data_IF_373044322426
#
_entry.id   IF_373044322426
#
_cell.length_a   1.000
_cell.length_b   1.000
_cell.length_c   1.000
_cell.angle_alpha   90.00
_cell.angle_beta   90.00
_cell.angle_gamma   90.00
#
_symmetry.space_group_name_H-M   'P 1'
#
loop_
_entity.id
_entity.type
_entity.pdbx_description
1 polymer ?
#
# COMPACT_ATOMS: atom_id res chain seq x y z
N UNK A 1 -19.43 0.14 6.95
CA UNK A 1 -18.11 -0.57 6.13
C UNK A 1 -17.89 0.39 4.93
N UNK A 2 -16.47 0.42 4.68
CA UNK A 2 -16.12 1.18 3.40
C UNK A 2 -15.60 0.49 2.06
N UNK A 3 -16.32 1.04 1.55
CA UNK A 3 -16.55 0.90 -0.09
C UNK A 3 -15.19 0.65 -0.93
N UNK A 4 -14.18 1.53 -0.41
CA UNK A 4 -12.75 1.58 -0.41
C UNK A 4 -11.73 1.55 0.67
N UNK A 5 -10.52 1.10 -0.11
CA UNK A 5 -9.43 1.21 0.98
C UNK A 5 -8.18 1.67 0.35
N UNK A 6 -7.62 2.40 0.53
CA UNK A 6 -6.72 2.91 0.49
C UNK A 6 -5.48 3.11 0.84
N UNK A 7 -4.35 3.03 0.65
CA UNK A 7 -2.86 3.40 1.36
C UNK A 7 -1.90 3.87 0.63
N UNK A 8 -1.34 5.25 0.75
CA UNK A 8 -0.56 6.38 0.28
C UNK A 8 0.23 6.70 1.22
N UNK A 9 1.39 6.82 0.61
CA UNK A 9 2.52 7.51 0.95
C UNK A 9 3.40 8.42 -0.17
N UNK A 10 3.80 9.60 0.72
CA UNK A 10 5.00 10.58 -0.24
C UNK A 10 6.09 9.60 0.14
N UNK A 11 7.37 9.40 -0.66
CA UNK A 11 8.72 9.05 -0.31
C UNK A 11 9.26 9.78 0.29
N UNK A 12 10.41 9.48 1.36
CA UNK A 12 11.56 10.75 2.35
C UNK A 12 12.35 11.20 1.15
N UNK A 13 12.53 10.79 -0.25
CA UNK A 13 13.39 11.31 -0.98
C UNK A 13 12.41 10.65 -2.59
N UNK A 14 12.97 11.51 -3.58
CA UNK A 14 12.17 11.21 -5.08
C UNK A 14 13.18 9.82 -5.52
N UNK A 15 12.03 9.03 -5.72
CA UNK A 15 12.52 7.22 -6.23
C UNK A 15 12.63 7.32 -7.28
N UNK A 16 13.50 6.84 -8.21
CA UNK A 16 13.75 6.43 -10.20
C UNK A 16 13.80 5.34 -9.92
N UNK A 17 13.97 4.33 -8.94
CA UNK A 17 14.09 2.80 -9.15
C UNK A 17 12.79 1.99 -9.18
N UNK A 18 12.06 1.20 -10.76
CA UNK A 18 11.29 0.57 -10.30
C UNK A 18 11.04 -0.16 -9.39
N UNK A 19 12.23 -0.83 -8.54
CA UNK A 19 12.49 -2.04 -7.86
C UNK A 19 11.53 -0.79 -6.39
N UNK A 20 12.12 -0.09 -5.84
CA UNK A 20 11.75 0.85 -4.85
C UNK A 20 10.58 1.00 -4.73
N UNK A 21 9.88 1.69 -6.09
CA UNK A 21 8.17 1.60 -6.41
C UNK A 21 7.50 -0.20 -5.95
N UNK A 22 8.06 -0.82 -6.61
CA UNK A 22 7.52 -2.50 -6.17
C UNK A 22 7.19 -2.67 -4.81
N UNK A 23 8.63 -2.48 -3.92
CA UNK A 23 8.57 -2.73 -2.61
C UNK A 23 7.66 -1.98 -1.70
N UNK A 24 7.82 -0.41 -2.15
CA UNK A 24 6.88 0.84 -1.49
C UNK A 24 5.42 0.20 -1.63
N UNK A 25 5.03 -0.38 -3.09
CA UNK A 25 3.28 -0.76 -3.97
C UNK A 25 3.38 -2.09 -2.84
N UNK A 26 4.28 -3.12 -2.65
CA UNK A 26 4.30 -4.38 -2.03
C UNK A 26 3.55 -4.28 -0.26
N UNK A 27 4.49 -2.96 0.32
CA UNK A 27 4.39 -2.64 1.74
C UNK A 27 2.70 -2.02 1.63
N UNK A 28 2.48 -1.14 1.03
CA UNK A 28 1.06 -0.46 0.91
C UNK A 28 -0.38 -1.35 0.65
N UNK A 29 0.24 -2.34 -0.08
CA UNK A 29 -0.90 -3.69 -0.35
C UNK A 29 -0.94 -4.21 0.69
N UNK A 30 -0.48 -4.85 1.84
CA UNK A 30 -0.20 -5.56 3.07
C UNK A 30 -0.68 -4.75 3.90
N UNK A 31 -0.59 -3.33 4.06
CA UNK A 31 -1.18 -2.57 4.61
C UNK A 31 -2.43 -2.52 4.52
N UNK A 32 -3.06 -2.33 3.64
CA UNK A 32 -4.07 -2.19 2.88
C UNK A 32 -5.25 -3.43 3.23
N UNK A 33 -4.83 -4.86 2.41
CA UNK A 33 -4.92 -6.03 2.86
C UNK A 33 -5.11 -6.24 4.51
N UNK A 34 -4.38 -5.66 5.23
CA UNK A 34 -5.26 -6.23 6.98
C UNK A 34 -6.20 -5.15 7.05
N UNK A 35 -6.21 -3.66 6.68
CA UNK A 35 -7.24 -2.94 6.82
C UNK A 35 -8.45 -3.55 6.36
N UNK A 36 -8.43 -4.67 5.13
CA UNK A 36 -9.64 -4.78 4.42
C UNK A 36 -9.99 -6.10 5.56
N UNK A 37 -9.16 -7.10 6.01
CA UNK A 37 -9.38 -8.00 6.73
C UNK A 37 -10.25 -7.23 8.73
N UNK A 38 -9.87 -6.23 8.58
CA UNK A 38 -10.15 -5.96 9.84
C UNK A 38 -11.65 -5.48 9.89
N UNK A 39 -12.30 -5.18 8.65
CA UNK A 39 -14.11 -4.98 8.47
C UNK A 39 -14.64 -6.21 7.54
N UNK A 40 -13.33 -7.88 7.66
CA UNK A 40 -14.05 -8.22 7.02
C UNK A 40 -14.90 -8.67 5.66
N UNK A 41 -13.86 -8.09 4.81
CA UNK A 41 -14.08 -7.49 3.40
C UNK A 41 -12.62 -8.45 2.62
N UNK A 42 -13.40 -7.96 1.43
CA UNK A 42 -12.78 -9.13 0.15
C UNK A 42 -12.85 -7.90 -1.11
N UNK A 43 -11.61 -8.10 -1.31
CA UNK A 43 -11.49 -7.07 -2.75
C UNK A 43 -11.45 -7.99 -4.13
N UNK A 44 -12.50 -7.07 -5.40
CA UNK A 44 -12.61 -7.96 -6.52
C UNK A 44 -11.46 -6.80 -7.37
N UNK A 45 -10.77 -5.48 -7.14
CA UNK A 45 -10.38 -4.51 -7.29
C UNK A 45 -9.15 -4.25 -7.27
N UNK A 46 -7.85 -3.84 -7.41
CA UNK A 46 -7.17 -3.01 -7.44
C UNK A 46 -6.32 -2.16 -8.38
N UNK A 47 -6.11 -0.69 -7.68
CA UNK A 47 -5.56 0.23 -8.71
C UNK A 47 -4.33 0.57 -7.58
N UNK A 48 -3.58 0.78 -8.65
CA UNK A 48 -2.06 1.37 -8.35
C UNK A 48 -1.98 2.45 -9.05
N UNK A 49 -1.44 3.68 -8.41
CA UNK A 49 -0.80 4.95 -8.79
C UNK A 49 0.36 5.60 -8.43
N UNK A 50 1.54 6.25 -9.30
CA UNK A 50 2.10 6.84 -9.01
C UNK A 50 2.33 8.34 -9.15
N UNK A 51 2.52 9.27 -8.39
CA UNK A 51 3.06 10.51 -8.84
C UNK A 51 4.52 10.81 -9.12
N UNK A 52 4.67 11.46 -10.73
CA UNK A 52 5.99 11.67 -10.50
C UNK A 52 6.64 13.29 -10.30
N UNK A 53 8.01 13.23 -10.15
CA UNK A 53 8.34 14.45 -9.62
C UNK A 53 8.15 15.74 -10.39
N UNK A 54 7.28 16.77 -10.31
CA UNK A 54 7.21 18.11 -11.28
C UNK A 54 8.37 18.72 -10.37
N UNK A 55 9.28 19.64 -11.66
CA UNK A 55 9.59 20.70 -11.20
C UNK A 55 8.55 21.99 -10.95
N UNK A 56 8.59 22.65 -9.87
CA UNK A 56 8.46 23.79 -9.47
C UNK A 56 8.29 24.86 -10.27
N UNK A 57 7.24 25.53 -11.60
CA UNK A 57 7.27 26.90 -11.98
C UNK A 57 7.12 27.92 -10.69
N UNK A 58 7.93 29.00 -11.01
CA UNK A 58 7.74 29.81 -9.87
C UNK A 58 6.30 30.45 -10.24
N UNK A 59 5.03 31.05 -9.28
CA UNK A 59 3.75 31.44 -9.19
C UNK A 59 2.78 30.34 -9.14
N UNK A 60 3.48 29.38 -9.68
CA UNK A 60 2.61 27.93 -9.07
C UNK A 60 1.59 28.08 -8.06
N UNK A 61 0.36 27.74 -7.71
CA UNK A 61 -0.47 27.15 -6.49
C UNK A 61 -0.49 25.82 -6.25
N UNK A 62 -0.02 25.64 -4.99
CA UNK A 62 0.13 23.94 -4.62
C UNK A 62 -0.62 23.13 -5.38
N UNK A 63 -0.91 21.97 -6.45
CA UNK A 63 -2.09 21.22 -6.81
C UNK A 63 -0.99 20.08 -6.83
N UNK A 64 -1.51 19.30 -6.41
CA UNK A 64 -1.14 17.72 -6.62
C UNK A 64 -0.93 17.12 -8.02
N UNK A 65 0.60 17.00 -8.33
CA UNK A 65 0.49 17.23 -9.73
C UNK A 65 0.14 15.91 -10.31
N UNK A 66 -0.13 15.96 -11.61
CA UNK A 66 -0.37 14.24 -11.93
C UNK A 66 -0.05 13.06 -11.42
N UNK A 67 -1.33 12.34 -11.67
CA UNK A 67 -0.63 11.13 -10.85
C UNK A 67 -1.38 10.17 -12.20
N UNK A 68 -0.48 9.12 -12.32
CA UNK A 68 -0.60 7.68 -13.21
C UNK A 68 -0.79 6.66 -12.44
N UNK A 69 -2.31 6.70 -12.96
CA UNK A 69 -3.02 4.92 -12.34
C UNK A 69 -2.94 4.04 -13.49
N UNK A 70 -2.79 1.94 -13.03
CA UNK A 70 -3.18 1.38 -13.78
C UNK A 70 -4.20 0.66 -12.44
N UNK A 71 -4.93 -0.36 -12.97
CA UNK A 71 -5.86 -1.18 -12.47
C UNK A 71 -6.53 -2.40 -13.31
N UNK A 72 -6.35 -3.63 -12.35
CA UNK A 72 -7.18 -4.88 -12.74
C UNK A 72 -7.98 -5.36 -12.00
N UNK A 73 -8.96 -5.58 -12.60
CA UNK A 73 -9.76 -6.66 -12.09
C UNK A 73 -9.27 -8.35 -11.79
N UNK A 74 -9.71 -8.56 -10.34
CA UNK A 74 -9.32 -9.79 -9.47
C UNK A 74 -10.26 -10.92 -10.42
N UNK A 75 -9.83 -12.17 -10.62
CA UNK A 75 -10.66 -12.83 -10.93
C UNK A 75 -11.87 -13.59 -10.12
N UNK A 76 -11.28 -13.36 -8.96
CA UNK A 76 -12.64 -13.76 -7.86
C UNK A 76 -11.88 -12.51 -6.53
N UNK A 77 -12.88 -12.35 -5.67
CA UNK A 77 -12.80 -11.31 -4.55
C UNK A 77 -12.16 -11.70 -3.60
N UNK A 78 -11.10 -11.54 -3.19
CA UNK A 78 -9.73 -11.83 -1.73
C UNK A 78 -9.26 -11.04 -0.78
N UNK A 79 -9.30 -11.57 0.12
CA UNK A 79 -8.62 -10.45 1.10
C UNK A 79 -7.08 -11.43 1.75
N UNK A 80 -6.56 -12.07 0.82
CA UNK A 80 -5.23 -13.17 0.82
C UNK A 80 -4.31 -11.91 0.34
N UNK A 81 -3.61 -11.96 1.38
CA UNK A 81 -2.24 -10.18 0.76
C UNK A 81 -1.70 -10.82 -0.38
N UNK A 82 -0.77 -12.10 -0.26
CA UNK A 82 -0.28 -12.63 -1.52
C UNK A 82 -0.73 -12.79 -2.58
N UNK A 83 -2.07 -13.15 -2.69
CA UNK A 83 -2.92 -12.73 -3.92
C UNK A 83 -3.15 -11.07 -4.25
N UNK A 84 -3.13 -10.40 -3.73
CA UNK A 84 -3.30 -8.97 -3.74
C UNK A 84 -2.19 -8.02 -4.04
N UNK A 85 -0.85 -9.08 -3.73
CA UNK A 85 0.68 -8.10 -3.92
C UNK A 85 0.77 -8.48 -5.32
N UNK A 86 0.41 -9.86 -6.13
CA UNK A 86 0.89 -10.06 -7.38
C UNK A 86 0.62 -8.84 -8.56
N UNK A 87 -0.57 -8.79 -8.35
CA UNK A 87 -1.19 -8.20 -9.33
C UNK A 87 -1.36 -7.11 -9.07
N UNK A 88 -1.03 -6.10 -7.86
CA UNK A 88 -0.20 -5.16 -7.70
C UNK A 88 0.69 -4.58 -7.96
N UNK A 89 1.67 -5.75 -8.15
CA UNK A 89 2.84 -5.27 -8.73
C UNK A 89 3.65 -5.00 -10.22
N UNK A 90 2.69 -5.63 -10.85
CA UNK A 90 2.40 -5.48 -12.17
C UNK A 90 1.30 -4.09 -12.89
N UNK A 91 0.72 -3.65 -11.93
CA UNK A 91 0.16 -2.36 -12.37
C UNK A 91 0.78 -1.65 -11.41
N UNK A 92 1.70 -2.23 -10.64
CA UNK A 92 3.09 -1.02 -10.29
C UNK A 92 3.98 -0.74 -11.92
N UNK A 93 4.56 -1.75 -12.15
CA UNK A 93 5.33 -1.16 -13.46
C UNK A 93 4.35 -0.83 -14.26
N UNK A 94 3.16 -1.09 -14.80
CA UNK A 94 2.48 -0.82 -16.29
C UNK A 94 1.98 0.35 -15.77
N UNK A 95 2.36 1.44 -14.50
CA UNK A 95 2.10 2.89 -14.08
C UNK A 95 3.40 3.57 -14.04
N UNK A 96 4.40 2.49 -13.65
CA UNK A 96 5.32 3.54 -13.89
C UNK A 96 6.12 3.30 -15.25
N UNK A 97 5.88 2.59 -16.14
CA UNK A 97 6.58 2.56 -17.57
C UNK A 97 5.34 3.81 -18.48
N UNK A 98 4.28 4.03 -18.21
CA UNK A 98 3.19 4.58 -18.98
C UNK A 98 3.67 6.37 -17.74
N UNK A 99 4.28 6.11 -16.41
CA UNK A 99 4.44 7.72 -16.86
C UNK A 99 5.47 8.13 -17.07
N UNK A 100 6.87 7.57 -17.12
CA UNK A 100 7.83 7.80 -17.91
C UNK A 100 7.49 8.25 -19.26
N UNK A 101 6.47 7.46 -20.28
CA UNK A 101 6.65 7.73 -21.59
C UNK A 101 5.61 9.18 -21.83
N UNK A 102 4.76 9.51 -20.74
CA UNK A 102 3.84 10.89 -20.51
C UNK A 102 4.61 11.79 -20.14
N UNK A 103 5.19 11.96 -18.95
CA UNK A 103 5.49 12.51 -18.40
C UNK A 103 7.21 12.93 -18.65
N UNK A 104 8.13 11.86 -19.39
CA UNK A 104 9.57 12.33 -19.44
C UNK A 104 10.37 12.32 -18.24
N UNK A 105 9.78 12.27 -17.19
CA UNK A 105 10.45 11.57 -16.13
C UNK A 105 10.49 10.69 -15.55
N UNK A 106 11.58 9.94 -14.48
CA UNK A 106 12.28 9.28 -13.53
C UNK A 106 12.07 9.18 -12.21
N UNK A 107 11.90 10.45 -11.63
CA UNK A 107 11.77 10.78 -10.46
C UNK A 107 9.81 10.77 -9.95
N UNK A 108 9.77 9.88 -9.10
CA UNK A 108 8.45 9.67 -8.19
C UNK A 108 8.59 10.29 -7.05
N UNK A 109 7.77 10.99 -6.63
CA UNK A 109 7.36 11.86 -5.39
C UNK A 109 6.06 10.81 -4.25
N UNK A 110 5.51 10.22 -4.92
CA UNK A 110 4.69 9.49 -4.36
C UNK A 110 4.24 8.18 -4.79
N UNK A 111 3.77 6.93 -4.22
CA UNK A 111 2.97 5.91 -4.65
C UNK A 111 2.02 5.67 -3.61
N UNK A 112 0.88 4.99 -4.21
CA UNK A 112 -0.63 4.67 -3.70
C UNK A 112 -1.09 3.19 -4.00
N UNK A 113 -2.01 2.20 -3.18
CA UNK A 113 -2.22 1.48 -3.18
C UNK A 113 -4.07 1.75 -3.20
N UNK A 114 -4.93 1.37 -3.72
CA UNK A 114 -6.30 1.13 -3.91
C UNK A 114 -7.21 0.09 -4.19
N UNK A 115 -7.56 -0.64 -2.84
CA UNK A 115 -8.67 -1.77 -3.01
C UNK A 115 -10.01 -1.36 -3.35
N UNK A 116 -11.03 -1.50 -3.90
CA UNK A 116 -12.16 -1.31 -4.61
C UNK A 116 -13.28 -2.73 -4.69
N UNK A 117 -14.42 -2.33 -5.31
CA UNK A 117 -15.24 -3.81 -5.23
C UNK A 117 -15.47 -4.66 -3.90
N UNK A 118 -15.30 -3.94 -2.71
CA UNK A 118 -15.09 -4.79 -1.63
C UNK A 118 -17.00 -5.59 -1.24
N UNK A 119 -17.06 -6.33 -0.93
CA UNK A 119 -17.13 -7.48 -0.52
C UNK A 119 -17.63 -7.95 0.70
N UNK A 120 -18.51 -8.66 1.85
CA UNK A 120 -18.04 -9.19 2.94
C UNK A 120 -17.10 -10.90 2.46
N UNK A 121 -16.39 -11.08 3.16
CA UNK A 121 -15.57 -12.03 3.28
C UNK A 121 -16.54 -14.01 3.25
N UNK A 122 -17.57 -13.65 3.94
CA UNK A 122 -18.35 -14.42 4.49
C UNK A 122 -19.44 -14.55 3.21
N UNK A 123 -19.61 -13.83 1.71
CA UNK A 123 -19.95 -14.32 0.93
C UNK A 123 -18.83 -14.48 -0.32
N UNK A 124 -18.09 -14.84 -0.59
CA UNK A 124 -17.08 -15.25 -1.76
C UNK A 124 -17.76 -16.26 -2.27
N UNK A 125 -17.93 -15.89 -3.50
CA UNK A 125 -18.70 -16.92 -4.25
C UNK A 125 -17.17 -17.36 -4.77
N UNK A 126 -16.82 -18.78 -4.93
CA UNK A 126 -15.90 -19.56 -5.38
C UNK A 126 -15.77 -19.55 -6.66
N UNK A 127 -14.89 -19.46 -7.40
CA UNK A 127 -15.04 -19.80 -9.50
C UNK A 127 -14.94 -21.38 -9.62
N UNK A 128 -15.32 -21.86 -10.04
CA UNK A 128 -15.60 -23.06 -10.12
C UNK A 128 -14.51 -23.97 -11.39
N UNK A 129 -13.73 -22.48 -11.85
CA UNK A 129 -12.47 -23.22 -12.98
C UNK A 129 -11.37 -22.42 -12.01
N UNK A 130 -11.29 -21.94 -10.81
CA UNK A 130 -9.83 -21.69 -10.25
C UNK A 130 -10.29 -22.16 -8.64
N UNK A 131 -9.40 -22.91 -8.31
CA UNK A 131 -9.32 -22.96 -6.81
C UNK A 131 -9.47 -21.91 -6.16
N UNK A 132 -10.17 -22.12 -5.41
CA UNK A 132 -10.29 -20.74 -3.98
C UNK A 132 -9.25 -21.21 -3.28
N UNK A 133 -8.62 -19.93 -2.51
CA UNK A 133 -7.52 -19.58 -1.75
C UNK A 133 -8.25 -20.99 -0.74
N UNK A 134 -7.59 -21.87 0.34
CA UNK A 134 -8.55 -22.73 0.85
C UNK A 134 -8.18 -21.63 2.32
N UNK A 135 -9.03 -22.63 3.20
CA UNK A 135 -9.32 -21.69 4.78
C UNK A 135 -7.91 -21.32 5.03
N UNK A 136 -6.88 -22.30 5.11
CA UNK A 136 -5.35 -21.87 5.57
C UNK A 136 -4.74 -20.97 4.84
N UNK A 137 -5.11 -20.30 3.74
CA UNK A 137 -4.84 -18.91 3.40
C UNK A 137 -4.92 -17.65 4.45
N UNK A 138 -6.51 -18.11 4.69
CA UNK A 138 -7.05 -16.91 5.69
C UNK A 138 -6.66 -17.21 7.13
N UNK A 139 -6.53 -18.27 7.56
CA UNK A 139 -6.12 -18.54 9.01
C UNK A 139 -4.90 -18.09 8.82
N UNK A 140 -3.73 -18.15 8.12
CA UNK A 140 -2.51 -18.12 7.84
C UNK A 140 -2.32 -16.25 8.04
N UNK A 141 -3.03 -15.88 7.21
CA UNK A 141 -3.20 -14.10 7.02
C UNK A 141 -3.68 -13.73 8.39
N UNK A 142 -4.47 -14.26 9.26
CA UNK A 142 -5.33 -13.90 10.76
C UNK A 142 -4.02 -14.15 11.75
N UNK A 143 -3.09 -15.13 11.72
CA UNK A 143 -2.03 -15.57 12.62
C UNK A 143 -0.84 -14.33 12.44
N UNK A 144 -0.37 -14.03 11.07
CA UNK A 144 0.34 -13.07 10.79
C UNK A 144 -0.23 -11.75 10.86
N UNK A 145 -1.32 -11.18 11.22
CA UNK A 145 -1.69 -9.93 11.48
C UNK A 145 -2.09 -9.90 13.50
N UNK A 146 -2.86 -10.86 13.81
CA UNK A 146 -2.71 -11.39 15.55
C UNK A 146 -0.71 -10.90 16.33
N UNK A 147 0.31 -11.57 15.31
CA UNK A 147 1.08 -11.55 15.40
C UNK A 147 1.86 -9.58 15.20
N UNK A 148 1.22 -9.59 14.09
CA UNK A 148 1.88 -8.06 14.29
C UNK A 148 1.34 -6.77 14.55
N UNK A 149 0.12 -7.08 15.20
CA UNK A 149 -0.54 -6.30 16.10
C UNK A 149 -0.09 -6.88 17.25
N UNK A 150 0.14 -7.77 17.99
CA UNK A 150 0.71 -7.86 19.51
C UNK A 150 2.21 -7.54 19.85
N UNK A 151 2.78 -7.40 18.52
CA UNK A 151 3.92 -7.26 18.93
C UNK A 151 4.43 -5.59 18.31
N UNK A 152 3.40 -4.90 17.99
CA UNK A 152 3.29 -3.35 17.18
C UNK A 152 4.38 -3.05 16.70
N UNK A 153 4.86 -3.52 15.74
CA UNK A 153 5.68 -4.00 14.74
C UNK A 153 5.61 -4.63 13.45
N UNK A 154 5.61 -4.64 12.14
CA UNK A 154 6.00 -5.11 10.93
C UNK A 154 6.20 -6.32 11.15
N UNK A 155 6.52 -7.11 12.17
CA UNK A 155 7.92 -7.98 12.08
C UNK A 155 7.89 -9.24 11.38
N UNK A 156 6.71 -9.86 11.08
CA UNK A 156 6.33 -10.64 9.98
C UNK A 156 5.75 -9.74 8.61
N UNK A 157 6.44 -9.93 7.75
CA UNK A 157 6.38 -9.36 5.92
C UNK A 157 6.27 -10.08 5.40
N UNK A 158 5.90 -9.62 4.53
CA UNK A 158 6.32 -10.76 2.67
C UNK A 158 7.50 -10.37 2.44
N UNK A 159 8.47 -10.76 1.63
CA UNK A 159 9.93 -10.46 0.87
C UNK A 159 9.76 -9.27 -0.26
N UNK A 160 8.34 -9.79 -0.81
CA UNK A 160 8.24 -8.72 -1.55
C UNK A 160 8.08 -6.98 -1.27
N UNK A 161 8.41 -6.90 0.29
CA UNK A 161 8.31 -5.79 0.48
C UNK A 161 9.57 -5.38 1.12
N UNK A 162 10.59 -5.56 0.62
CA UNK A 162 11.80 -5.30 1.23
C UNK A 162 12.46 -5.27 2.63
N UNK A 163 14.09 -5.57 2.70
CA UNK A 163 14.49 -5.83 4.02
C UNK A 163 14.52 -3.92 4.27
N UNK A 164 15.48 -3.66 3.35
CA UNK A 164 15.89 -1.96 3.92
C UNK A 164 14.64 -1.29 2.93
N UNK A 165 13.84 0.02 3.40
CA UNK A 165 13.09 0.90 2.71
C UNK A 165 13.55 2.41 2.83
N UNK A 166 14.47 2.41 1.95
CA UNK A 166 15.28 3.61 2.10
C UNK A 166 14.43 4.81 1.22
N UNK A 167 13.21 4.09 0.97
CA UNK A 167 12.53 4.75 -0.01
C UNK A 167 11.01 5.57 1.20
N UNK A 168 10.98 5.03 2.10
CA UNK A 168 10.10 5.20 3.18
C UNK A 168 10.41 6.85 3.90
N UNK A 169 8.93 7.67 3.84
CA UNK A 169 9.04 8.95 4.66
C UNK A 169 9.74 9.36 5.90
N UNK A 170 10.49 10.02 5.61
CA UNK A 170 11.54 10.87 6.90
C UNK A 170 10.41 11.09 7.85
N UNK A 171 10.71 10.95 8.65
CA UNK A 171 10.38 11.20 10.21
C UNK A 171 11.20 11.75 11.54
N UNK A 172 12.52 12.64 10.66
CA UNK A 172 13.53 13.08 11.94
C UNK A 172 12.85 14.45 12.83
N UNK A 173 12.01 15.27 12.15
CA UNK A 173 11.23 16.39 13.38
C UNK A 173 9.55 16.12 13.31
N UNK A 174 9.66 14.96 14.15
CA UNK A 174 8.52 15.01 14.93
C UNK A 174 8.40 15.72 16.09
N UNK A 175 7.26 16.02 16.20
CA UNK A 175 7.35 16.45 17.79
C UNK A 175 6.65 15.42 18.84
N UNK A 176 7.81 15.80 20.32
CA UNK A 176 6.97 14.59 20.84
C UNK A 176 5.97 14.47 21.36
N UNK A 177 5.50 12.61 21.70
CA UNK A 177 4.55 12.38 21.95
C UNK A 177 3.41 12.98 23.68
N UNK A 178 3.70 13.85 23.66
CA UNK A 178 3.32 14.35 25.15
C UNK A 178 1.65 13.48 25.72
N UNK A 179 1.13 13.42 25.39
CA UNK A 179 -0.37 12.38 25.09
C UNK A 179 -0.41 10.79 25.08
N UNK A 180 0.56 10.32 24.36
CA UNK A 180 0.99 8.94 24.43
C UNK A 180 2.14 8.21 24.76
N UNK A 181 2.91 8.74 25.64
CA UNK A 181 4.23 8.58 25.95
C UNK A 181 5.07 9.14 27.12
N UNK A 182 4.76 8.23 28.39
CA UNK A 182 5.23 9.16 29.72
C UNK A 182 6.61 9.61 29.48
N UNK A 183 7.54 8.91 28.86
CA UNK A 183 8.88 9.12 28.85
C UNK A 183 9.04 10.53 28.22
N UNK A 184 8.45 10.78 27.23
CA UNK A 184 8.24 12.41 26.39
C UNK A 184 7.60 13.73 26.62
N UNK A 185 6.84 13.13 28.20
CA UNK A 185 6.67 14.72 28.76
C UNK A 185 7.50 15.51 29.40
N UNK A 186 7.37 16.66 29.18
CA UNK A 186 7.70 17.25 29.60
C UNK A 186 8.30 17.59 31.54
N UNK A 187 9.75 18.09 31.89
CA UNK A 187 9.70 17.66 33.00
C UNK A 187 9.78 19.19 33.06
N UNK A 188 8.78 19.55 34.38
CA UNK A 188 8.30 20.80 35.18
C UNK A 188 9.51 21.15 35.93
N UNK A 189 10.22 21.94 35.84
CA UNK A 189 11.37 22.48 37.41
C UNK A 189 10.34 23.30 37.96
#
# INVERSE_FOLDING_TARGET
>A
EKKMIATTRMFGSPVSELRDIKEAVATYTSRAAEKLRRQYGAASMISVFVVPKEERKPGQSFRHGPSVSSAITLPHATCVTSELIKPALQMAEKAYHKSISEHKTQLFKKAGVMLSGIVPDTTLQGNLFIPASGNNARMLMDAMDNINFSMRNDILKFASTGMERNWKMRQELRSPRYTSRWDELREVK
#
